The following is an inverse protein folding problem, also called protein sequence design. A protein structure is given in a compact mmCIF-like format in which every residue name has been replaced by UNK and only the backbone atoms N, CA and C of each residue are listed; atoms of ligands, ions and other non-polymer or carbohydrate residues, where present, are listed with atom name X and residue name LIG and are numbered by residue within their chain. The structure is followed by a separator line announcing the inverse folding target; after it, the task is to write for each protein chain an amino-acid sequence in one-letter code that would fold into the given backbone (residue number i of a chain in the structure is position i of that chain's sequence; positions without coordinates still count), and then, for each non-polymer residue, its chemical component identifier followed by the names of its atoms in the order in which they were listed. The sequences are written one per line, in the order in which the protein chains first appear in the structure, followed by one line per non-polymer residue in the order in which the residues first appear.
data_IF_228299389739
#
_entry.id   IF_228299389739
#
_cell.length_a   1.000
_cell.length_b   1.000
_cell.length_c   1.000
_cell.angle_alpha   90.00
_cell.angle_beta   90.00
_cell.angle_gamma   90.00
#
_symmetry.space_group_name_H-M   'P 1'
#
loop_
_entity.id
_entity.type
_entity.pdbx_description
1 polymer ?
#
# COMPACT_ATOMS: atom_id res chain seq x y z
N UNK A 1 11.14 -47.03 -22.85
CA UNK A 1 11.48 -45.22 -22.10
C UNK A 1 12.50 -44.19 -23.02
N UNK A 2 11.72 -43.09 -23.60
CA UNK A 2 12.61 -42.48 -24.23
C UNK A 2 13.90 -41.61 -23.56
N UNK A 3 14.82 -41.84 -24.19
CA UNK A 3 16.26 -41.23 -23.73
C UNK A 3 16.01 -39.88 -22.87
N UNK A 4 15.14 -38.47 -22.90
CA UNK A 4 14.44 -37.67 -22.82
C UNK A 4 14.09 -37.79 -21.43
N UNK A 5 12.72 -38.92 -21.32
CA UNK A 5 12.33 -38.93 -20.24
C UNK A 5 13.19 -39.78 -18.73
N UNK A 6 14.39 -40.24 -19.12
CA UNK A 6 15.07 -40.99 -18.02
C UNK A 6 16.21 -39.65 -17.86
N UNK A 7 16.82 -38.52 -18.77
CA UNK A 7 17.69 -37.46 -18.53
C UNK A 7 16.62 -36.56 -18.02
N UNK A 8 15.31 -36.21 -17.74
CA UNK A 8 14.51 -35.27 -16.64
C UNK A 8 14.59 -35.80 -15.99
N UNK A 9 14.36 -37.21 -15.22
CA UNK A 9 13.96 -37.89 -14.14
C UNK A 9 15.22 -37.57 -13.58
N UNK A 10 16.66 -37.73 -14.03
CA UNK A 10 18.02 -37.70 -13.43
C UNK A 10 18.05 -35.97 -12.85
N UNK A 11 17.37 -35.40 -13.87
CA UNK A 11 17.44 -33.90 -13.05
C UNK A 11 16.83 -33.42 -12.37
N UNK A 12 15.35 -34.14 -11.77
CA UNK A 12 14.82 -34.32 -10.92
C UNK A 12 15.18 -34.45 -9.76
N UNK A 13 16.12 -35.41 -10.06
CA UNK A 13 16.39 -36.51 -8.27
C UNK A 13 17.70 -35.54 -8.26
N UNK A 14 18.88 -35.26 -8.99
CA UNK A 14 20.15 -34.20 -9.06
C UNK A 14 19.21 -32.84 -8.28
N UNK A 15 18.14 -32.41 -8.34
CA UNK A 15 17.50 -31.26 -7.72
C UNK A 15 17.22 -31.43 -6.68
N UNK A 16 16.32 -32.28 -6.66
CA UNK A 16 15.54 -32.70 -5.15
C UNK A 16 16.86 -32.87 -4.09
N UNK A 17 18.02 -33.83 -4.47
CA UNK A 17 18.99 -33.45 -3.63
C UNK A 17 19.63 -32.48 -3.29
N UNK A 18 19.78 -31.61 -4.21
CA UNK A 18 20.47 -29.95 -4.14
C UNK A 18 19.93 -29.75 -3.12
N UNK A 19 18.77 -29.23 -3.07
CA UNK A 19 17.43 -28.82 -2.40
C UNK A 19 17.85 -29.15 -0.48
N UNK A 20 17.81 -30.71 -0.72
CA UNK A 20 17.90 -31.34 0.80
C UNK A 20 19.19 -30.62 1.28
N UNK A 21 20.39 -30.97 0.37
CA UNK A 21 21.78 -30.67 1.17
C UNK A 21 21.86 -29.29 1.46
N UNK A 22 20.91 -28.59 0.75
CA UNK A 22 21.06 -26.64 0.84
C UNK A 22 20.37 -26.30 2.08
N UNK A 23 19.21 -27.14 2.75
CA UNK A 23 18.44 -27.01 3.84
C UNK A 23 19.22 -27.37 4.91
N UNK A 24 20.21 -28.86 4.73
CA UNK A 24 20.33 -28.98 5.76
C UNK A 24 22.03 -28.23 6.07
N UNK A 25 22.36 -27.98 4.80
CA UNK A 25 23.59 -27.01 5.06
C UNK A 25 23.64 -25.29 6.16
N UNK A 26 22.33 -24.90 5.33
CA UNK A 26 21.68 -23.67 5.80
C UNK A 26 21.11 -23.60 7.51
N UNK A 27 20.55 -24.71 7.76
CA UNK A 27 20.13 -24.99 9.01
C UNK A 27 21.49 -24.61 9.92
N UNK A 28 22.88 -25.76 9.82
CA UNK A 28 23.52 -25.72 10.03
C UNK A 28 24.59 -24.50 9.81
N UNK A 29 24.71 -23.66 9.33
CA UNK A 29 25.33 -22.33 8.80
C UNK A 29 24.52 -21.65 10.21
N UNK A 30 23.16 -21.54 9.60
CA UNK A 30 22.55 -20.69 11.02
C UNK A 30 22.30 -20.87 12.24
N UNK A 31 22.77 -21.98 12.63
CA UNK A 31 23.07 -22.86 14.07
C UNK A 31 24.24 -21.96 14.38
N UNK A 32 25.48 -21.33 13.68
CA UNK A 32 26.38 -20.73 14.59
C UNK A 32 26.31 -19.11 14.80
N UNK A 33 25.19 -18.52 14.06
CA UNK A 33 24.74 -17.43 14.91
C UNK A 33 23.64 -17.23 16.45
N UNK A 34 24.10 -16.96 17.15
CA UNK A 34 23.21 -16.75 18.04
C UNK A 34 21.64 -15.80 17.83
N UNK A 35 21.04 -16.37 16.71
CA UNK A 35 19.78 -16.00 16.69
C UNK A 35 18.50 -16.65 17.25
N UNK A 36 17.59 -16.10 17.59
CA UNK A 36 16.27 -16.73 17.66
C UNK A 36 16.04 -17.61 17.04
N UNK A 37 15.15 -19.00 17.19
CA UNK A 37 14.50 -19.73 16.93
C UNK A 37 13.43 -19.33 15.86
N UNK A 38 12.60 -18.49 16.20
CA UNK A 38 12.04 -18.14 15.23
C UNK A 38 12.45 -17.55 13.67
N UNK A 39 13.63 -16.37 14.24
CA UNK A 39 14.02 -15.51 13.20
C UNK A 39 15.25 -17.08 12.17
N UNK A 40 15.54 -17.90 12.50
CA UNK A 40 15.93 -19.49 11.91
C UNK A 40 14.87 -19.73 10.82
N UNK A 41 13.88 -20.31 11.41
CA UNK A 41 13.14 -20.72 10.74
C UNK A 41 12.53 -19.90 9.55
N UNK A 42 12.19 -18.80 10.16
CA UNK A 42 11.74 -17.44 8.88
C UNK A 42 12.78 -17.10 7.53
N UNK A 43 13.89 -17.06 7.93
CA UNK A 43 15.23 -17.16 7.27
C UNK A 43 15.09 -18.35 6.10
N UNK A 44 14.52 -20.08 7.11
CA UNK A 44 15.13 -20.78 6.60
C UNK A 44 14.03 -21.34 5.47
N UNK A 45 12.76 -20.56 5.47
CA UNK A 45 11.53 -20.65 5.21
C UNK A 45 11.69 -19.75 3.73
N UNK A 46 12.16 -19.02 3.85
CA UNK A 46 12.29 -17.37 3.07
C UNK A 46 13.52 -18.25 1.54
N UNK A 47 14.47 -18.72 2.23
CA UNK A 47 15.16 -19.18 1.09
C UNK A 47 14.91 -20.59 0.37
N UNK A 48 14.41 -21.34 1.25
CA UNK A 48 14.01 -22.65 0.52
C UNK A 48 12.55 -22.05 -0.65
N UNK A 49 11.64 -21.29 0.30
CA UNK A 49 10.76 -20.90 -0.76
C UNK A 49 11.37 -20.40 -1.92
N UNK A 50 11.99 -19.41 -2.18
CA UNK A 50 12.51 -18.43 -3.35
C UNK A 50 13.23 -19.64 -3.92
N UNK A 51 14.48 -20.64 -3.70
CA UNK A 51 14.79 -21.32 -4.37
C UNK A 51 14.08 -22.58 -5.38
N UNK A 52 12.94 -23.18 -4.33
CA UNK A 52 11.80 -24.18 -4.60
C UNK A 52 11.07 -23.19 -5.93
N UNK A 53 11.06 -21.93 -5.75
CA UNK A 53 10.12 -21.17 -7.32
C UNK A 53 11.20 -21.04 -8.17
N UNK A 54 12.41 -20.41 -7.71
CA UNK A 54 13.09 -20.28 -9.11
C UNK A 54 13.34 -21.19 -9.86
N UNK A 55 13.69 -23.42 -9.48
CA UNK A 55 13.87 -24.08 -9.91
C UNK A 55 12.62 -24.26 -10.40
N UNK A 56 11.36 -24.27 -10.12
CA UNK A 56 9.88 -25.06 -10.87
C UNK A 56 10.16 -23.83 -12.30
N UNK A 57 10.40 -22.28 -12.38
CA UNK A 57 10.66 -21.57 -12.89
C UNK A 57 11.63 -21.78 -14.10
N UNK A 58 12.79 -21.71 -13.35
CA UNK A 58 13.83 -22.87 -14.35
C UNK A 58 13.12 -23.99 -15.35
N UNK A 59 12.34 -25.05 -14.78
CA UNK A 59 12.07 -26.17 -15.58
C UNK A 59 11.08 -25.79 -16.18
N UNK A 60 10.09 -25.02 -15.95
CA UNK A 60 9.16 -24.26 -16.59
C UNK A 60 9.72 -23.82 -18.02
N UNK A 61 10.46 -23.11 -17.98
CA UNK A 61 11.26 -22.73 -19.32
C UNK A 61 12.15 -23.81 -20.22
N UNK A 62 12.29 -25.27 -19.67
CA UNK A 62 13.34 -25.98 -19.92
C UNK A 62 12.15 -26.56 -21.25
N UNK A 63 11.04 -26.81 -20.87
CA UNK A 63 10.25 -27.51 -21.39
C UNK A 63 9.25 -27.25 -22.88
N UNK A 64 9.73 -26.01 -23.07
CA UNK A 64 9.42 -25.19 -24.01
C UNK A 64 10.18 -25.21 -25.10
N UNK A 65 11.25 -25.55 -24.56
CA UNK A 65 12.41 -25.45 -26.02
C UNK A 65 12.20 -26.51 -27.01
N UNK A 66 11.62 -26.67 -28.37
CA UNK A 66 11.23 -27.40 -29.37
C UNK A 66 12.79 -27.07 -29.98
N UNK A 67 13.30 -28.67 -30.72
CA UNK A 67 14.41 -27.84 -31.54
C UNK A 67 14.27 -27.57 -32.50
N UNK A 68 14.88 -26.32 -32.95
CA UNK A 68 14.81 -25.45 -34.51
C UNK A 68 15.58 -26.71 -35.36
N UNK A 69 14.53 -26.47 -36.24
CA UNK A 69 14.85 -27.19 -37.78
C UNK A 69 15.91 -26.49 -38.40
N UNK A 70 16.90 -27.44 -39.40
CA UNK A 70 17.95 -26.79 -39.24
C UNK A 70 17.50 -25.77 -40.42
N UNK A 71 18.59 -24.46 -40.55
CA UNK A 71 18.88 -23.54 -41.36
C UNK A 71 19.70 -24.27 -43.11
N UNK A 72 18.30 -24.05 -44.19
CA UNK A 72 19.23 -24.15 -45.56
C UNK A 72 19.24 -22.49 -45.96
N UNK A 73 20.03 -21.94 -46.31
CA UNK A 73 19.83 -20.63 -46.98
C UNK A 73 19.25 -20.91 -48.50
N UNK A 74 18.71 -19.41 -48.66
CA UNK A 74 18.31 -19.02 -50.42
C UNK A 74 16.98 -19.61 -50.82
N UNK A 75 16.08 -18.81 -50.74
CA UNK A 75 14.81 -19.05 -51.74
C UNK A 75 13.98 -17.96 -51.26
N UNK A 76 14.01 -16.42 -52.08
CA UNK A 76 12.83 -15.44 -52.13
C UNK A 76 11.12 -16.23 -52.00
N UNK A 77 11.30 -15.94 -50.45
CA UNK A 77 9.24 -15.81 -50.56
C UNK A 77 9.01 -14.65 -49.71
N UNK A 78 8.03 -14.06 -50.28
CA UNK A 78 7.33 -13.04 -49.61
C UNK A 78 6.97 -13.42 -48.02
N UNK A 79 7.68 -12.89 -46.67
CA UNK A 79 7.12 -12.93 -45.49
C UNK A 79 5.53 -11.84 -45.24
N UNK A 80 4.75 -12.67 -46.07
CA UNK A 80 3.33 -11.74 -45.54
C UNK A 80 3.17 -12.45 -43.90
N UNK A 81 3.22 -11.73 -42.97
CA UNK A 81 3.49 -11.83 -41.64
C UNK A 81 1.80 -12.79 -42.07
N UNK A 82 2.02 -14.02 -40.94
CA UNK A 82 0.80 -14.47 -41.21
C UNK A 82 -0.68 -13.53 -40.63
N UNK A 83 -1.67 -13.44 -41.47
CA UNK A 83 -2.95 -12.97 -41.10
C UNK A 83 -3.87 -13.37 -40.17
N UNK A 84 -3.28 -13.28 -38.64
CA UNK A 84 -3.62 -13.97 -38.24
C UNK A 84 -4.14 -12.59 -36.69
N UNK A 85 -5.15 -12.14 -37.23
CA UNK A 85 -5.66 -10.87 -36.63
C UNK A 85 -6.89 -9.95 -37.11
N UNK A 86 -6.82 -9.65 -38.34
CA UNK A 86 -8.04 -9.23 -38.88
C UNK A 86 -9.46 -10.54 -38.76
N UNK A 87 -10.63 -10.24 -38.19
CA UNK A 87 -11.03 -9.36 -36.95
C UNK A 87 -11.77 -9.69 -36.14
N UNK A 88 -11.06 -10.77 -35.38
CA UNK A 88 -12.25 -11.51 -34.52
C UNK A 88 -13.25 -10.25 -33.27
N UNK A 89 -12.39 -8.71 -33.07
CA UNK A 89 -12.65 -7.77 -32.50
C UNK A 89 -13.93 -6.75 -33.53
N UNK A 90 -13.53 -6.64 -34.27
CA UNK A 90 -14.66 -5.87 -35.62
C UNK A 90 -15.43 -6.76 -35.70
N UNK A 91 -15.33 -8.12 -35.81
CA UNK A 91 -16.63 -9.10 -36.24
C UNK A 91 -17.42 -8.78 -34.85
N UNK A 92 -16.76 -9.04 -33.73
CA UNK A 92 -17.85 -9.14 -32.18
C UNK A 92 -18.39 -7.61 -32.14
N UNK A 93 -17.54 -6.62 -32.03
CA UNK A 93 -18.10 -5.12 -32.19
C UNK A 93 -19.29 -4.48 -33.26
N UNK A 94 -19.58 -5.91 -34.74
CA UNK A 94 -20.51 -5.61 -35.51
C UNK A 94 -21.29 -6.28 -35.33
N UNK A 95 -21.11 -7.11 -35.07
CA UNK A 95 -22.29 -8.71 -34.99
C UNK A 95 -22.72 -9.18 -33.83
N UNK A 96 -22.21 -8.80 -32.36
CA UNK A 96 -22.17 -8.52 -30.63
C UNK A 96 -22.41 -7.33 -30.01
N UNK A 97 -22.67 -6.21 -30.58
CA UNK A 97 -21.92 -4.89 -30.01
C UNK A 97 -22.16 -4.82 -28.45
N UNK A 98 -23.06 -5.93 -28.25
CA UNK A 98 -22.86 -5.56 -26.18
C UNK A 98 -22.13 -6.30 -25.31
N UNK A 99 -21.42 -7.27 -26.35
CA UNK A 99 -20.79 -8.26 -25.62
C UNK A 99 -19.50 -7.84 -25.77
N UNK A 100 -18.95 -7.08 -26.86
CA UNK A 100 -18.12 -6.23 -26.92
C UNK A 100 -17.94 -4.74 -26.25
N UNK A 101 -18.93 -4.31 -25.82
CA UNK A 101 -18.48 -3.07 -25.32
C UNK A 101 -18.82 -3.52 -23.57
N UNK A 102 -19.43 -4.83 -23.03
CA UNK A 102 -19.03 -5.31 -21.85
C UNK A 102 -17.33 -5.78 -21.39
N UNK A 103 -17.28 -6.18 -23.11
CA UNK A 103 -15.47 -7.11 -22.80
C UNK A 103 -14.81 -5.64 -22.77
N UNK A 104 -14.93 -4.57 -23.31
CA UNK A 104 -13.94 -3.33 -23.01
C UNK A 104 -14.42 -2.70 -21.97
N UNK A 105 -15.52 -2.92 -21.16
CA UNK A 105 -15.46 -2.09 -19.45
C UNK A 105 -14.77 -2.94 -18.98
N UNK A 106 -14.67 -4.15 -19.05
CA UNK A 106 -13.79 -5.13 -18.13
C UNK A 106 -12.63 -4.94 -18.31
N UNK A 107 -12.43 -4.93 -19.76
CA UNK A 107 -10.69 -4.82 -19.89
C UNK A 107 -10.27 -3.01 -19.16
N UNK A 108 -11.17 -2.07 -19.26
CA UNK A 108 -10.59 -1.04 -18.61
C UNK A 108 -10.74 -1.25 -17.23
N UNK A 109 -11.37 -2.32 -16.88
CA UNK A 109 -11.44 -2.17 -15.18
C UNK A 109 -9.86 -3.50 -14.78
N UNK A 110 -9.83 -3.58 -15.42
CA UNK A 110 -8.51 -4.86 -15.19
C UNK A 110 -7.44 -3.73 -15.98
N UNK A 111 -7.09 -3.05 -16.45
CA UNK A 111 -6.19 -2.10 -17.02
C UNK A 111 -5.98 -0.64 -15.62
N UNK A 112 -7.17 -0.07 -15.24
CA UNK A 112 -7.48 0.66 -13.95
C UNK A 112 -6.39 -0.02 -12.92
N UNK A 113 -6.71 -1.69 -12.44
CA UNK A 113 -6.37 -2.25 -11.47
C UNK A 113 -4.61 -2.46 -11.59
N UNK A 114 -4.24 -2.54 -12.73
CA UNK A 114 -2.90 -2.89 -13.18
C UNK A 114 -1.95 -1.32 -12.67
N UNK A 115 -2.98 -0.12 -13.40
CA UNK A 115 -2.43 0.99 -13.07
C UNK A 115 -1.93 1.22 -11.38
N UNK A 116 -3.23 1.30 -10.67
CA UNK A 116 -3.20 1.21 -9.31
C UNK A 116 -2.38 0.52 -9.23
N UNK A 117 -2.03 -0.99 -9.33
CA UNK A 117 -0.64 -1.62 -8.56
C UNK A 117 0.71 -0.95 -9.04
N UNK A 118 0.95 -0.51 -10.22
CA UNK A 118 2.34 0.09 -10.53
C UNK A 118 2.83 1.13 -9.45
N UNK A 119 1.48 2.22 -9.02
CA UNK A 119 1.67 3.08 -8.53
C UNK A 119 1.96 3.21 -6.83
N UNK A 120 1.04 2.09 -6.14
CA UNK A 120 0.75 2.07 -4.63
C UNK A 120 2.16 2.21 -3.63
N UNK A 121 3.03 1.59 -4.45
CA UNK A 121 3.89 1.16 -3.91
C UNK A 121 5.12 2.27 -3.70
N UNK A 122 4.71 3.24 -4.68
CA UNK A 122 5.54 5.07 -4.49
C UNK A 122 4.68 5.45 -3.66
N UNK A 123 2.75 5.44 -3.68
CA UNK A 123 2.10 6.39 -2.70
C UNK A 123 2.50 5.42 -1.30
N UNK A 124 3.13 4.06 -0.88
CA UNK A 124 3.49 3.91 0.60
C UNK A 124 4.72 4.12 0.81
N UNK A 125 5.84 4.68 -0.33
CA UNK A 125 7.02 5.17 0.23
C UNK A 125 6.56 6.70 0.46
N UNK A 126 5.91 7.22 0.38
CA UNK A 126 5.77 8.65 -0.24
C UNK A 126 4.95 9.18 1.75
N UNK A 127 3.95 7.84 1.69
CA UNK A 127 3.05 8.02 3.01
C UNK A 127 3.39 7.05 3.63
N UNK A 128 4.28 6.95 4.74
CA UNK A 128 4.48 5.77 5.60
C UNK A 128 3.03 5.50 6.67
N UNK A 129 2.48 6.45 7.38
CA UNK A 129 1.68 6.58 8.04
C UNK A 129 0.57 5.83 7.44
N UNK A 130 0.29 5.65 6.11
CA UNK A 130 -0.95 5.24 5.47
C UNK A 130 -0.72 3.68 4.91
N UNK A 131 0.26 3.16 5.25
CA UNK A 131 1.03 1.53 4.81
C UNK A 131 -0.26 0.83 4.54
N UNK A 132 -0.82 0.65 5.94
CA UNK A 132 -1.39 -0.05 6.58
C UNK A 132 -2.96 -0.29 5.96
N UNK A 133 -3.08 1.12 5.97
CA UNK A 133 -4.64 1.17 5.09
C UNK A 133 -4.62 0.92 3.41
N UNK A 134 -3.17 1.12 3.06
CA UNK A 134 -3.37 1.41 1.71
C UNK A 134 -2.99 -0.49 1.33
N UNK A 135 -2.49 -1.54 2.52
CA UNK A 135 -2.59 -2.64 2.26
C UNK A 135 -4.22 -2.89 2.37
N UNK A 136 -4.78 -2.54 2.96
CA UNK A 136 -6.35 -2.88 2.61
C UNK A 136 -7.06 -2.60 1.87
N UNK A 137 -6.93 -1.91 0.66
CA UNK A 137 -6.90 -1.31 -0.55
C UNK A 137 -6.49 -2.14 -1.54
N UNK A 138 -5.06 -3.28 -1.22
CA UNK A 138 -4.32 -3.59 -1.85
C UNK A 138 -5.17 -5.05 -2.28
N UNK A 139 -5.47 -5.10 -1.05
CA UNK A 139 -6.35 -6.84 -0.84
C UNK A 139 -7.15 -6.75 -1.09
N UNK A 140 -8.14 -5.69 -1.40
CA UNK A 140 -9.84 -5.35 -1.55
C UNK A 140 -9.39 -5.42 -3.27
N UNK A 141 -8.83 -4.63 -3.69
CA UNK A 141 -8.32 -4.63 -5.05
C UNK A 141 -7.24 -5.47 -6.06
N UNK A 142 -6.97 -6.67 -5.24
CA UNK A 142 -6.02 -7.52 -5.63
C UNK A 142 -7.26 -8.72 -5.71
N UNK A 143 -7.76 -9.12 -5.18
CA UNK A 143 -9.50 -10.27 -5.14
C UNK A 143 -9.99 -9.78 -5.97
N UNK A 144 -10.48 -8.34 -6.25
CA UNK A 144 -11.43 -7.72 -7.70
C UNK A 144 -10.76 -7.88 -8.85
N UNK A 145 -8.96 -8.07 -8.65
CA UNK A 145 -8.39 -8.01 -9.97
C UNK A 145 -8.24 -9.74 -10.29
N UNK A 146 -7.89 -10.34 -9.16
CA UNK A 146 -8.40 -12.12 -9.55
C UNK A 146 -9.11 -12.79 -10.02
N UNK A 147 -10.53 -11.99 -9.58
CA UNK A 147 -11.84 -12.32 -10.10
C UNK A 147 -12.30 -12.44 -11.36
N UNK A 148 -11.98 -10.89 -12.09
CA UNK A 148 -12.00 -10.36 -13.49
C UNK A 148 -11.33 -10.86 -14.21
N UNK A 149 -10.25 -11.16 -13.87
CA UNK A 149 -8.78 -11.78 -15.03
C UNK A 149 -9.53 -13.47 -15.19
N UNK A 150 -10.12 -14.02 -13.71
CA UNK A 150 -10.69 -15.47 -14.11
C UNK A 150 -11.89 -15.15 -15.17
N UNK A 151 -12.83 -14.68 -14.83
CA UNK A 151 -13.49 -14.08 -15.80
C UNK A 151 -13.45 -13.87 -17.52
N UNK A 152 -12.48 -13.11 -17.80
CA UNK A 152 -11.90 -12.69 -18.81
C UNK A 152 -10.96 -13.71 -19.63
N UNK A 153 -10.55 -14.87 -18.72
CA UNK A 153 -9.84 -15.99 -19.80
C UNK A 153 -10.97 -16.38 -20.00
N UNK A 154 -11.88 -17.34 -19.36
CA UNK A 154 -12.76 -18.40 -19.70
C UNK A 154 -13.57 -17.65 -20.39
N UNK A 155 -13.93 -16.26 -20.91
CA UNK A 155 -14.60 -15.34 -22.20
C UNK A 155 -13.65 -15.34 -23.41
N UNK A 156 -12.54 -15.06 -22.88
CA UNK A 156 -11.33 -15.15 -24.51
C UNK A 156 -11.60 -16.12 -24.80
N UNK A 157 -11.08 -17.04 -23.93
CA UNK A 157 -11.04 -18.90 -24.85
C UNK A 157 -12.52 -18.95 -25.56
N UNK A 158 -13.67 -18.44 -24.91
CA UNK A 158 -14.95 -19.33 -26.06
C UNK A 158 -15.06 -18.43 -27.29
N UNK A 159 -14.79 -17.26 -26.84
CA UNK A 159 -14.28 -16.14 -28.04
C UNK A 159 -13.15 -16.66 -29.24
N UNK A 160 -12.56 -17.25 -28.79
CA UNK A 160 -11.44 -17.81 -29.87
C UNK A 160 -11.80 -19.13 -30.18
N UNK A 161 -12.23 -20.20 -29.50
CA UNK A 161 -13.09 -21.29 -29.86
C UNK A 161 -14.20 -21.05 -31.06
N UNK A 162 -15.36 -20.13 -30.55
CA UNK A 162 -15.93 -19.95 -31.71
C UNK A 162 -15.32 -19.20 -33.22
N UNK A 163 -14.08 -18.53 -32.95
CA UNK A 163 -13.63 -17.83 -33.89
C UNK A 163 -12.63 -19.16 -34.92
N UNK A 164 -12.34 -19.99 -34.11
CA UNK A 164 -11.71 -21.04 -34.81
C UNK A 164 -12.90 -22.22 -35.76
N UNK A 165 -13.97 -22.23 -34.42
CA UNK A 165 -15.02 -23.42 -35.43
C UNK A 165 -15.74 -22.04 -36.52
N UNK A 166 -16.11 -21.10 -36.63
CA UNK A 166 -16.48 -20.34 -37.27
C UNK A 166 -15.42 -20.12 -39.04
N UNK A 167 -14.24 -20.04 -38.48
CA UNK A 167 -13.40 -20.54 -39.90
C UNK A 167 -12.56 -21.57 -40.58
N UNK A 168 -13.20 -23.02 -39.72
CA UNK A 168 -13.08 -24.24 -39.72
C UNK A 168 -14.07 -25.43 -39.92
N UNK A 169 -15.56 -24.52 -39.78
CA UNK A 169 -16.66 -25.93 -39.90
C UNK A 169 -17.75 -24.86 -41.07
N UNK A 170 -18.98 -25.67 -40.73
CA UNK A 170 -20.33 -24.66 -40.92
C UNK A 170 -20.40 -23.63 -40.38
N UNK A 171 -20.34 -22.22 -40.97
CA UNK A 171 -20.50 -21.13 -40.75
C UNK A 171 -21.94 -20.73 -40.06
N UNK A 172 -22.94 -21.19 -40.76
CA UNK A 172 -24.28 -21.04 -40.02
C UNK A 172 -24.38 -21.63 -38.83
N UNK A 173 -24.42 -22.96 -39.17
CA UNK A 173 -24.11 -23.59 -37.54
C UNK A 173 -23.60 -23.15 -36.57
N UNK A 174 -22.35 -22.79 -36.84
CA UNK A 174 -21.17 -22.13 -35.78
C UNK A 174 -21.80 -21.13 -34.99
N UNK A 175 -21.99 -20.03 -36.07
CA UNK A 175 -22.62 -18.13 -35.70
C UNK A 175 -24.59 -18.75 -34.74
N UNK A 176 -25.07 -19.43 -35.66
CA UNK A 176 -26.42 -19.76 -34.84
C UNK A 176 -26.02 -20.25 -33.11
N UNK A 177 -25.19 -21.32 -33.02
CA UNK A 177 -24.74 -21.76 -31.56
C UNK A 177 -24.11 -20.80 -30.68
N UNK A 178 -23.13 -19.87 -31.58
CA UNK A 178 -22.36 -18.81 -30.90
C UNK A 178 -23.56 -17.79 -30.15
N UNK A 179 -24.55 -17.55 -30.95
CA UNK A 179 -25.80 -16.41 -30.44
C UNK A 179 -26.31 -16.33 -29.12
N UNK A 180 -26.72 -18.03 -28.64
CA UNK A 180 -26.96 -18.52 -27.25
C UNK A 180 -25.87 -17.98 -26.52
N UNK A 181 -24.32 -18.51 -26.83
CA UNK A 181 -23.06 -18.55 -26.19
C UNK A 181 -22.66 -17.01 -25.86
N UNK A 182 -23.38 -16.06 -26.73
CA UNK A 182 -22.45 -14.56 -26.51
C UNK A 182 -23.67 -13.95 -25.51
N UNK A 183 -24.72 -14.70 -25.44
CA UNK A 183 -25.93 -13.95 -24.49
C UNK A 183 -25.32 -14.63 -22.94
N UNK A 184 -25.20 -15.71 -23.12
CA UNK A 184 -23.98 -16.28 -21.47
C UNK A 184 -22.85 -15.92 -21.22
N UNK A 185 -21.91 -15.61 -22.09
CA UNK A 185 -21.08 -14.72 -21.84
C UNK A 185 -21.18 -13.45 -21.53
N UNK A 186 -22.43 -12.66 -21.89
CA UNK A 186 -22.40 -11.10 -21.68
C UNK A 186 -23.72 -11.58 -20.44
N UNK A 187 -24.27 -12.09 -20.10
CA UNK A 187 -24.82 -12.44 -18.65
C UNK A 187 -23.50 -12.58 -17.26
N UNK A 188 -22.26 -13.42 -17.85
CA UNK A 188 -21.19 -13.57 -17.54
C UNK A 188 -20.11 -12.85 -16.61
N UNK A 189 -20.22 -12.14 -17.38
CA UNK A 189 -19.47 -10.16 -17.82
C UNK A 189 -20.10 -9.77 -16.60
N UNK A 190 -21.49 -9.09 -17.20
CA UNK A 190 -22.55 -8.48 -15.80
C UNK A 190 -22.34 -9.14 -14.40
N UNK A 191 -22.30 -10.25 -14.10
CA UNK A 191 -21.94 -10.76 -13.53
C UNK A 191 -20.86 -10.81 -12.29
N UNK A 192 -19.63 -10.79 -12.91
CA UNK A 192 -18.49 -10.56 -12.42
C UNK A 192 -18.19 -8.77 -12.76
N UNK A 193 -18.60 -7.90 -13.10
CA UNK A 193 -18.68 -6.60 -12.85
C UNK A 193 -19.98 -6.27 -11.67
N UNK A 194 -20.76 -6.98 -11.43
CA UNK A 194 -22.12 -6.89 -10.37
C UNK A 194 -21.37 -6.83 -9.31
N UNK A 195 -20.61 -8.44 -9.29
CA UNK A 195 -19.34 -9.00 -7.88
C UNK A 195 -18.26 -7.98 -8.12
N UNK A 196 -18.15 -7.06 -9.08
CA UNK A 196 -16.46 -5.91 -8.94
C UNK A 196 -17.60 -4.84 -8.04
N UNK A 197 -18.59 -4.48 -7.99
CA UNK A 197 -19.65 -3.20 -7.46
C UNK A 197 -19.76 -3.86 -5.99
N UNK A 198 -19.59 -4.97 -5.40
CA UNK A 198 -19.42 -5.40 -3.85
C UNK A 198 -17.78 -4.74 -3.22
N UNK A 199 -16.94 -4.90 -4.32
CA UNK A 199 -15.82 -4.84 -3.62
C UNK A 199 -15.77 -3.53 -3.76
N UNK A 200 -16.40 -2.28 -4.68
CA UNK A 200 -16.19 -0.54 -4.67
C UNK A 200 -16.90 -0.21 -3.66
N UNK A 201 -17.96 -0.90 -2.90
CA UNK A 201 -18.64 -0.98 -1.85
C UNK A 201 -17.73 -0.96 -0.63
N UNK A 202 -17.00 -2.02 -0.39
CA UNK A 202 -16.25 -2.40 0.30
C UNK A 202 -15.06 -1.58 0.42
N UNK A 203 -14.64 -1.26 -0.59
CA UNK A 203 -13.39 -0.33 -0.34
C UNK A 203 -14.01 1.25 -0.15
N UNK A 204 -15.41 1.57 -0.83
CA UNK A 204 -15.90 2.61 0.02
C UNK A 204 -16.01 3.04 1.27
N UNK A 205 -16.62 1.58 2.00
CA UNK A 205 -16.40 1.45 3.32
C UNK A 205 -15.39 1.93 4.19
N UNK A 206 -14.15 1.18 3.92
CA UNK A 206 -12.95 1.45 4.01
C UNK A 206 -12.12 2.25 4.21
N UNK A 207 -12.35 3.16 2.78
CA UNK A 207 -11.80 5.13 2.81
C UNK A 207 -12.80 6.00 3.78
N UNK A 208 -14.35 5.72 3.89
CA UNK A 208 -14.75 5.73 5.00
C UNK A 208 -14.69 5.65 6.27
N UNK A 209 -14.15 4.72 6.51
CA UNK A 209 -13.79 4.45 8.34
C UNK A 209 -12.41 4.71 8.48
N UNK A 210 -11.76 5.22 7.74
CA UNK A 210 -9.99 5.61 7.60
C UNK A 210 -10.36 7.33 8.03
N UNK A 211 -10.89 7.83 6.87
CA UNK A 211 -11.20 9.31 7.11
C UNK A 211 -12.26 9.46 8.50
N UNK A 212 -12.75 8.57 9.11
CA UNK A 212 -13.56 8.89 10.36
C UNK A 212 -12.63 8.70 11.45
N UNK A 213 -11.65 7.60 11.43
CA UNK A 213 -10.66 7.55 12.03
C UNK A 213 -9.76 8.82 12.77
N UNK A 214 -9.15 9.36 11.10
CA UNK A 214 -8.51 10.42 11.35
C UNK A 214 -9.14 11.49 11.71
N UNK A 215 -10.36 12.00 12.03
CA UNK A 215 -11.17 12.76 12.32
C UNK A 215 -11.12 12.76 13.80
N UNK A 216 -11.06 11.49 14.20
CA UNK A 216 -11.25 11.11 16.12
C UNK A 216 -9.80 11.33 16.31
N UNK A 217 -8.41 10.79 15.32
CA UNK A 217 -7.34 10.83 15.85
C UNK A 217 -7.35 12.86 16.06
N UNK A 218 -7.45 13.35 15.08
CA UNK A 218 -7.71 15.11 15.34
C UNK A 218 -8.20 15.62 16.42
N UNK A 219 -9.04 14.93 17.20
CA UNK A 219 -9.86 15.19 18.13
C UNK A 219 -9.25 14.72 19.47
N UNK A 220 -8.46 13.68 19.43
CA UNK A 220 -7.87 13.20 20.94
C UNK A 220 -6.77 14.37 21.15
N UNK A 221 -7.31 15.13 22.45
CA UNK A 221 -6.62 15.66 23.30
C UNK A 221 -5.36 15.33 24.41
N UNK A 222 -5.59 14.39 24.17
CA UNK A 222 -4.47 13.44 24.97
C UNK A 222 -3.75 12.34 24.40
N UNK A 223 -2.16 11.68 24.72
CA UNK A 223 -2.06 11.06 24.06
C UNK A 223 -2.40 9.54 24.29
N UNK A 224 -2.11 8.98 23.41
CA UNK A 224 -2.26 7.30 23.43
C UNK A 224 -2.30 7.02 24.90
N UNK A 225 -2.67 5.59 25.44
CA UNK A 225 -2.25 5.10 26.51
C UNK A 225 -1.19 4.18 25.82
N UNK A 226 0.01 4.22 26.76
CA UNK A 226 0.96 3.48 26.57
C UNK A 226 0.76 1.74 26.53
N UNK A 227 0.95 1.04 25.61
CA UNK A 227 0.97 -0.41 25.72
C UNK A 227 2.04 -1.17 26.76
N UNK A 228 1.78 -2.10 27.40
CA UNK A 228 3.19 -3.07 28.11
C UNK A 228 4.28 -2.92 27.78
N UNK A 229 5.50 -2.40 28.58
CA UNK A 229 6.59 -2.26 27.94
C UNK A 229 6.83 -1.07 26.78
N UNK A 230 6.08 -0.28 26.57
CA UNK A 230 6.55 1.38 25.88
C UNK A 230 6.74 2.50 26.66
N UNK A 231 7.74 3.14 26.54
CA UNK A 231 7.55 4.36 26.72
C UNK A 231 6.32 5.66 26.60
N UNK A 232 6.34 6.32 26.51
CA UNK A 232 5.65 7.60 26.15
C UNK A 232 5.59 8.38 25.23
N UNK A 233 7.41 8.46 24.89
CA UNK A 233 7.41 8.70 23.56
C UNK A 233 7.43 7.59 21.94
N UNK A 234 7.46 6.29 22.65
CA UNK A 234 6.99 5.39 21.26
C UNK A 234 5.71 5.20 21.06
N UNK A 235 4.99 6.16 21.81
CA UNK A 235 2.98 6.12 21.88
C UNK A 235 2.74 6.24 20.13
N UNK A 236 3.70 7.00 19.45
CA UNK A 236 3.70 7.26 18.07
C UNK A 236 4.36 7.29 17.27
N UNK A 237 5.05 7.84 15.98
CA UNK A 237 5.94 7.81 15.48
C UNK A 237 5.96 9.35 14.48
N UNK A 238 6.55 10.15 15.00
CA UNK A 238 6.42 11.84 14.59
C UNK A 238 6.86 11.71 13.12
N UNK A 239 6.21 12.36 12.21
CA UNK A 239 6.63 12.62 10.83
C UNK A 239 8.44 12.87 10.80
N UNK A 240 8.51 12.36 9.61
CA UNK A 240 10.41 12.48 9.46
C UNK A 240 10.14 13.74 8.86
N UNK A 241 11.27 15.05 8.73
CA UNK A 241 11.48 16.21 8.23
C UNK A 241 11.25 16.32 6.79
N UNK A 242 11.65 15.34 5.71
CA UNK A 242 11.07 14.98 4.65
C UNK A 242 10.09 15.23 4.59
N UNK A 243 9.13 13.94 5.09
CA UNK A 243 7.89 14.08 4.74
C UNK A 243 6.95 15.05 5.49
N UNK A 244 7.50 15.81 6.18
CA UNK A 244 6.51 17.02 7.09
C UNK A 244 6.86 17.93 5.58
N UNK A 245 7.97 17.60 5.50
CA UNK A 245 7.88 19.32 4.28
C UNK A 245 7.09 18.96 2.91
N UNK A 246 6.77 17.52 2.61
CA UNK A 246 6.19 17.44 0.98
C UNK A 246 4.55 17.69 1.89
N UNK A 247 3.98 17.47 2.94
CA UNK A 247 2.84 17.81 3.03
C UNK A 247 2.63 19.07 3.11
N UNK A 248 3.97 20.10 3.97
CA UNK A 248 3.73 21.23 3.61
C UNK A 248 3.35 22.01 2.45
N UNK A 249 4.27 21.12 1.72
CA UNK A 249 3.97 22.16 0.17
C UNK A 249 2.72 21.83 -0.82
N UNK A 250 2.28 20.51 -0.07
CA UNK A 250 0.97 20.15 -0.38
C UNK A 250 -0.06 21.09 -0.28
N UNK A 251 -0.27 21.65 1.33
CA UNK A 251 -0.93 22.16 2.03
C UNK A 251 -0.42 24.07 1.29
N UNK A 252 0.80 24.07 1.44
CA UNK A 252 1.12 25.41 0.64
C UNK A 252 0.21 25.49 -0.75
N UNK A 253 0.27 24.66 -1.61
CA UNK A 253 -0.03 24.95 -3.30
C UNK A 253 -2.24 24.77 -3.12
N UNK A 254 -2.81 24.15 -2.36
CA UNK A 254 -3.64 24.17 -2.06
C UNK A 254 -4.35 25.20 -0.93
N UNK A 255 -3.39 26.44 -1.24
CA UNK A 255 -3.68 27.89 -0.12
C UNK A 255 -4.36 27.29 0.73
N UNK A 256 -3.89 26.27 1.88
CA UNK A 256 -4.72 26.33 3.35
C UNK A 256 -4.09 26.72 4.66
N UNK A 257 -4.46 28.21 4.26
CA UNK A 257 -4.32 29.05 5.47
C UNK A 257 -4.96 29.10 6.51
N UNK A 258 -5.74 28.05 6.70
CA UNK A 258 -5.95 27.89 7.95
C UNK A 258 -5.52 26.97 8.61
N UNK A 259 -4.49 25.92 8.57
CA UNK A 259 -3.59 25.24 8.77
C UNK A 259 -2.35 25.65 8.74
N UNK A 260 -1.81 25.94 7.57
CA UNK A 260 -0.24 26.02 7.77
C UNK A 260 0.14 27.22 8.55
N UNK A 261 -0.33 28.12 9.44
CA UNK A 261 0.27 28.95 10.24
C UNK A 261 0.21 28.29 11.71
N UNK A 262 -0.40 27.11 11.77
CA UNK A 262 -0.67 26.34 13.11
C UNK A 262 0.56 25.35 13.39
N UNK A 263 0.43 24.83 12.04
CA UNK A 263 1.88 24.17 11.59
C UNK A 263 2.86 24.55 11.88
N UNK A 264 3.72 25.73 11.03
CA UNK A 264 4.71 26.16 11.28
C UNK A 264 5.16 27.06 12.86
N UNK A 265 3.99 26.88 13.72
CA UNK A 265 3.84 27.67 15.07
C UNK A 265 4.75 26.48 15.52
N UNK A 266 3.59 25.53 15.64
CA UNK A 266 4.47 24.16 16.58
C UNK A 266 5.64 23.83 15.66
N UNK A 267 6.33 24.14 14.40
CA UNK A 267 7.46 23.47 14.49
C UNK A 267 8.50 24.44 14.82
N UNK A 268 8.15 25.55 15.02
CA UNK A 268 9.13 26.90 15.78
C UNK A 268 8.87 26.53 16.96
N UNK A 269 7.88 26.24 17.96
CA UNK A 269 7.92 25.56 19.14
C UNK A 269 9.12 24.31 19.42
N UNK A 270 8.88 23.41 18.01
CA UNK A 270 9.62 22.74 18.78
C UNK A 270 11.16 22.47 18.15
N UNK A 271 11.58 23.64 17.96
CA UNK A 271 13.21 23.95 17.96
C UNK A 271 13.49 24.75 19.15
N UNK A 272 12.49 25.59 19.35
CA UNK A 272 12.68 26.14 20.75
C UNK A 272 12.76 25.25 21.98
N UNK A 273 11.95 24.18 22.17
CA UNK A 273 11.88 23.49 23.40
C UNK A 273 13.21 22.47 22.84
N UNK A 274 14.08 22.21 21.94
CA UNK A 274 14.95 21.61 21.85
C UNK A 274 16.02 22.31 22.07
N UNK A 275 16.38 23.67 21.87
CA UNK A 275 17.41 24.61 22.15
C UNK A 275 17.07 24.86 24.08
N UNK A 276 16.08 24.80 24.58
CA UNK A 276 16.49 25.00 25.85
C UNK A 276 16.52 23.44 26.70
N UNK A 277 16.34 22.35 26.08
CA UNK A 277 16.86 21.05 26.82
C UNK A 277 18.00 21.15 26.28
N UNK A 278 18.88 20.78 25.52
CA UNK A 278 20.29 21.18 24.81
C UNK A 278 20.85 22.00 25.85
N UNK A 279 20.61 23.00 26.42
CA UNK A 279 21.04 24.11 27.59
C UNK A 279 20.73 23.62 28.76
N UNK A 280 19.68 23.16 29.08
CA UNK A 280 19.59 22.20 30.44
C UNK A 280 20.53 21.35 30.64
N UNK A 281 21.02 20.43 29.97
CA UNK A 281 21.72 19.29 29.51
C UNK A 281 23.37 19.85 30.10
N UNK A 282 23.24 20.84 29.10
CA UNK A 282 25.27 21.48 29.45
C UNK A 282 24.76 22.49 30.92
N UNK A 283 23.58 23.02 31.30
CA UNK A 283 23.81 23.64 32.56
C UNK A 283 23.92 22.32 33.93
N UNK A 284 23.50 21.18 33.43
CA UNK A 284 23.85 20.28 34.48
C UNK A 284 24.77 19.49 34.70
N UNK A 285 25.83 19.86 33.97
CA UNK A 285 27.34 19.51 33.57
C UNK A 285 28.03 20.29 34.75
N UNK A 286 27.65 21.35 34.72
CA UNK A 286 28.40 22.48 35.57
C UNK A 286 27.72 22.77 37.07
N UNK A 287 26.90 22.50 36.99
CA UNK A 287 25.76 23.01 38.11
C UNK A 287 25.49 21.43 39.07
N UNK A 288 26.32 21.03 39.69
CA UNK A 288 25.60 19.33 40.16
C UNK A 288 24.99 19.68 41.28
N UNK A 289 25.21 20.93 41.76
CA UNK A 289 24.41 21.08 43.40
C UNK A 289 22.49 21.16 43.16
N UNK A 290 22.27 21.90 41.79
CA UNK A 290 20.89 21.88 41.22
C UNK A 290 20.24 20.84 40.52
N UNK A 291 21.18 19.58 40.47
CA UNK A 291 20.84 18.67 39.77
C UNK A 291 19.04 18.08 39.57
N UNK A 292 19.02 17.91 40.91
CA UNK A 292 17.36 17.16 40.88
C UNK A 292 16.10 18.28 40.08
N UNK A 293 16.47 19.95 40.39
CA UNK A 293 15.30 20.74 39.65
C UNK A 293 15.44 20.47 38.68
N UNK A 294 16.84 20.72 37.85
CA UNK A 294 17.61 20.69 36.28
C UNK A 294 16.50 19.52 35.11
N UNK A 295 16.80 18.02 36.49
CA UNK A 295 16.06 17.20 36.20
C UNK A 295 14.31 16.95 35.96
N UNK A 296 13.96 17.78 36.60
CA UNK A 296 12.65 18.00 36.79
C UNK A 296 12.17 18.88 36.08
N UNK A 297 12.94 20.07 35.50
CA UNK A 297 12.50 21.16 34.55
C UNK A 297 13.08 19.65 33.17
N UNK A 298 13.86 19.35 32.66
CA UNK A 298 14.09 18.50 31.71
C UNK A 298 12.99 17.88 31.29
N UNK A 299 12.50 16.68 32.43
CA UNK A 299 11.37 16.28 32.57
C UNK A 299 9.69 16.68 31.67
N UNK A 300 9.62 17.82 32.49
CA UNK A 300 9.02 19.15 31.94
C UNK A 300 8.58 19.45 31.12
N UNK A 301 9.94 19.82 29.82
CA UNK A 301 9.72 19.70 28.37
C UNK A 301 10.37 19.09 27.71
N UNK A 302 10.40 17.66 28.67
CA UNK A 302 10.25 16.74 27.44
C UNK A 302 8.71 16.25 27.42
N UNK A 303 8.05 16.57 27.92
CA UNK A 303 6.73 16.12 28.40
C UNK A 303 6.03 17.35 26.97
N UNK A 304 6.32 18.67 27.14
CA UNK A 304 5.80 19.25 26.22
C UNK A 304 6.20 19.17 24.66
N UNK A 305 8.16 18.74 24.40
CA UNK A 305 8.12 18.42 23.51
C UNK A 305 6.97 17.12 22.88
N UNK A 306 6.64 16.44 23.42
CA UNK A 306 5.78 15.14 23.25
C UNK A 306 4.43 15.65 22.90
N UNK A 307 4.25 16.49 23.61
CA UNK A 307 2.92 17.22 22.82
C UNK A 307 2.87 17.72 21.54
N UNK A 308 3.79 18.85 21.41
CA UNK A 308 3.71 19.74 20.71
C UNK A 308 4.30 18.78 18.86
N UNK A 309 4.76 17.64 19.50
CA UNK A 309 5.50 16.94 18.19
C UNK A 309 4.27 16.14 17.82
N UNK A 310 3.17 15.61 18.76
CA UNK A 310 1.42 15.02 18.88
C UNK A 310 1.00 15.77 18.08
N UNK A 311 0.80 17.62 18.76
CA UNK A 311 0.26 17.96 17.76
C UNK A 311 0.15 18.06 16.37
N UNK A 312 1.47 17.92 16.12
CA UNK A 312 2.10 18.33 14.42
C UNK A 312 1.44 16.97 13.76
N UNK A 313 1.91 15.36 14.44
CA UNK A 313 1.21 14.16 13.92
C UNK A 313 -0.36 14.18 13.82
N UNK A 314 -1.02 14.85 14.79
CA UNK A 314 -2.77 15.04 14.46
C UNK A 314 -2.74 15.48 13.41
N UNK A 315 -2.10 16.57 13.00
CA UNK A 315 -2.73 17.42 11.55
C UNK A 315 -2.46 17.32 10.32
N UNK A 316 -0.88 16.72 10.28
CA UNK A 316 -0.44 16.07 9.53
C UNK A 316 -0.59 14.82 8.82
N UNK A 317 -1.27 13.89 10.43
CA UNK A 317 -1.89 12.65 9.57
C UNK A 317 -3.45 13.07 9.00
N UNK A 318 -3.90 14.23 9.60
CA UNK A 318 -5.41 14.29 9.06
C UNK A 318 -4.93 14.54 7.36
N UNK A 319 -4.34 15.47 7.00
CA UNK A 319 -3.57 15.83 5.36
C UNK A 319 -3.34 14.78 5.01
N UNK A 320 -2.58 13.86 5.04
CA UNK A 320 -1.91 12.83 4.26
C UNK A 320 -3.27 11.84 4.24
N UNK A 321 -3.85 11.84 5.00
CA UNK A 321 -5.72 10.67 4.91
C UNK A 321 -6.72 11.27 3.99
N UNK A 322 -6.44 12.93 3.52
CA UNK A 322 -6.88 13.50 2.44
C UNK A 322 -6.17 13.41 1.12
N UNK A 323 -5.12 13.47 1.41
CA UNK A 323 -4.01 13.70 -0.10
C UNK A 323 -4.08 11.58 -0.93
N UNK A 324 -4.27 10.77 0.75
CA UNK A 324 -4.25 9.78 0.12
C UNK A 324 -5.84 9.20 -0.35
N UNK A 325 -6.83 9.47 0.09
CA UNK A 325 -8.28 9.41 -0.50
C UNK A 325 -8.54 9.95 -2.11
N UNK A 326 -7.65 11.29 -2.54
CA UNK A 326 -7.54 11.36 -3.45
C UNK A 326 -6.57 10.74 -4.67
N UNK A 327 -5.80 10.39 -4.12
CA UNK A 327 -5.27 8.94 -4.90
C UNK A 327 -6.20 8.24 -5.52
N UNK A 328 -6.85 7.44 -4.28
CA UNK A 328 -7.89 6.64 -4.42
C UNK A 328 -9.12 7.18 -5.07
N UNK A 329 -9.27 8.30 -5.94
CA UNK A 329 -10.12 8.73 -6.59
C UNK A 329 -11.49 9.01 -5.82
N UNK A 330 -11.56 9.63 -4.22
CA UNK A 330 -12.41 10.29 -3.59
C UNK A 330 -12.37 11.26 -3.77
N UNK A 331 -13.44 12.28 -4.82
CA UNK A 331 -13.26 13.67 -4.94
C UNK A 331 -13.50 14.61 -3.67
N UNK A 332 -13.32 15.77 -3.78
CA UNK A 332 -12.95 16.54 -2.81
C UNK A 332 -14.41 16.96 -2.37
N UNK A 333 -15.61 16.59 -3.35
CA UNK A 333 -17.24 16.72 -2.98
C UNK A 333 -17.39 16.24 -2.33
N UNK A 334 -17.38 14.45 -2.09
CA UNK A 334 -17.55 13.63 -1.05
C UNK A 334 -17.81 14.41 0.23
N UNK A 335 -18.79 13.66 1.05
CA UNK A 335 -18.92 14.16 2.07
C UNK A 335 -18.06 13.98 3.26
N UNK A 336 -17.80 12.74 3.22
CA UNK A 336 -16.60 12.11 4.36
C UNK A 336 -15.04 12.90 4.18
N UNK A 337 -14.70 13.13 2.73
CA UNK A 337 -13.59 14.13 3.07
C UNK A 337 -13.63 15.57 3.42
N UNK A 338 -15.00 16.23 3.01
CA UNK A 338 -14.86 17.74 3.01
C UNK A 338 -15.29 17.88 4.58
N UNK A 339 -16.13 16.84 5.02
CA UNK A 339 -15.94 16.75 6.62
C UNK A 339 -14.76 16.76 7.83
N UNK A 340 -13.82 16.09 6.68
CA UNK A 340 -12.29 15.52 7.78
C UNK A 340 -11.72 17.08 7.24
N UNK A 341 -11.97 17.64 5.71
CA UNK A 341 -11.06 19.02 5.49
C UNK A 341 -11.46 19.84 6.53
N UNK A 342 -13.06 19.80 6.47
CA UNK A 342 -13.70 20.92 7.37
C UNK A 342 -13.33 20.61 8.95
N UNK A 343 -12.57 19.48 9.62
CA UNK A 343 -12.55 19.69 10.94
C UNK A 343 -10.65 19.86 11.04
N UNK A 344 -10.45 19.44 10.17
CA UNK A 344 -8.93 19.59 10.20
C UNK A 344 -8.84 21.42 10.11
N UNK A 345 -9.13 22.38 9.40
CA UNK A 345 -9.29 23.67 9.70
C UNK A 345 -10.05 24.45 10.81
N UNK A 346 -11.05 23.27 11.15
CA UNK A 346 -11.53 24.31 12.55
C UNK A 346 -10.84 24.24 14.12
N UNK A 347 -10.05 22.65 13.72
CA UNK A 347 -9.54 22.41 14.92
C UNK A 347 -8.45 22.76 14.87
N UNK A 348 -7.53 23.24 14.27
CA UNK A 348 -5.96 23.46 13.70
C UNK A 348 -5.50 24.33 15.39
N UNK A 349 -6.48 25.41 15.05
CA UNK A 349 -6.25 26.23 16.15
C UNK A 349 -6.28 25.52 17.34
N UNK A 350 -7.25 24.87 17.71
CA UNK A 350 -7.30 24.19 19.10
C UNK A 350 -6.39 23.32 19.60
N UNK A 351 -6.33 22.73 18.08
CA UNK A 351 -4.57 21.33 18.79
C UNK A 351 -3.55 22.39 18.97
N UNK A 352 -2.84 23.44 18.66
CA UNK A 352 -1.70 24.42 18.66
C UNK A 352 -2.19 24.64 20.11
N UNK A 353 -3.13 25.50 20.43
CA UNK A 353 -3.21 25.65 21.81
C UNK A 353 -3.33 24.39 22.96
N UNK A 354 -3.59 23.18 22.43
CA UNK A 354 -3.43 22.45 23.47
C UNK A 354 -1.87 21.98 23.58
N UNK A 355 -0.90 22.16 22.77
CA UNK A 355 0.29 22.13 22.79
C UNK A 355 1.03 23.08 23.35
N UNK A 356 0.40 24.24 23.09
CA UNK A 356 1.28 25.76 24.12
C UNK A 356 0.72 25.66 25.40
N UNK A 357 -0.53 25.19 25.86
CA UNK A 357 -0.52 24.56 27.20
C UNK A 357 0.11 23.55 28.20
N UNK A 358 0.60 23.06 27.23
CA UNK A 358 1.62 21.71 27.52
C UNK A 358 3.02 22.07 27.90
N UNK A 359 3.10 23.55 27.34
CA UNK A 359 4.63 24.15 26.82
C UNK A 359 4.41 25.22 28.03
N UNK A 360 3.35 25.82 28.13
CA UNK A 360 3.45 26.78 29.46
C UNK A 360 3.49 26.18 31.01
N UNK A 361 2.93 24.83 30.86
CA UNK A 361 3.49 23.95 32.36
C UNK A 361 4.59 24.18 32.55
N UNK A 362 5.64 24.03 31.65
CA UNK A 362 6.99 23.51 31.53
C UNK A 362 7.50 25.07 31.59
N UNK A 363 7.50 26.18 30.97
CA UNK A 363 8.43 27.87 30.88
C UNK A 363 7.59 27.74 32.55
N UNK A 364 6.20 28.10 33.14
CA UNK A 364 5.77 29.10 34.41
C UNK A 364 6.55 28.34 35.28
N UNK A 365 7.33 26.81 35.45
CA UNK A 365 7.27 25.80 36.57
C UNK A 365 7.81 26.56 37.90
N UNK A 366 8.53 27.62 37.79
CA UNK A 366 9.28 28.59 38.59
C UNK A 366 8.13 29.61 39.21
N UNK A 367 6.86 29.94 38.73
CA UNK A 367 6.49 30.43 39.65
C UNK A 367 5.41 30.19 40.68
N UNK A 368 5.20 30.17 41.74
CA UNK A 368 4.57 29.48 42.88
C UNK A 368 3.14 29.49 42.57
N UNK A 369 2.50 30.91 42.27
CA UNK A 369 1.00 30.75 42.38
C UNK A 369 0.48 30.75 41.01
N UNK A 370 1.41 29.92 40.11
CA UNK A 370 0.90 29.33 38.48
C UNK A 370 0.32 27.99 39.38
N UNK A 371 1.53 27.30 40.01
CA UNK A 371 1.68 26.09 39.99
C UNK A 371 0.14 25.26 40.51
N UNK A 372 -1.02 26.31 40.85
CA UNK A 372 -2.20 25.70 41.50
C UNK A 372 -2.91 25.24 40.13
N UNK A 373 -3.11 26.10 39.21
CA UNK A 373 -3.49 26.14 37.76
C UNK A 373 -3.09 25.15 37.07
N UNK A 374 -2.00 24.79 37.36
CA UNK A 374 -1.22 23.44 35.67
C UNK A 374 -0.79 22.36 36.25
N UNK A 375 -1.41 22.22 37.63
CA UNK A 375 -0.96 20.72 38.59
C UNK A 375 -1.68 19.96 38.07
N UNK A 376 -1.89 19.38 36.98
CA UNK A 376 -2.84 17.86 36.68
C UNK A 376 -2.86 17.30 38.03
N UNK A 377 -3.95 16.60 38.46
CA UNK A 377 -3.86 15.33 39.41
C UNK A 377 -3.18 14.40 38.63
N UNK A 378 -1.91 13.96 39.16
CA UNK A 378 -2.08 12.67 39.27
C UNK A 378 -2.90 11.16 39.35
#
# INVERSE_FOLDING_TARGET
MDSHGLLLFLLWLALAVGIILFVRWLSHFLSKFKLPNDTRLLILIAFTGTLVIAALNFLWKQGDKQPAPPVTTDGTASTQPPKTGLDLDTYESTTYPALYGLRQDMLKQIADLHTFFGNVRQWAEHMPGQRRFLQTIIDIRWEQQQQLRKAYQEIDRSRRAFWLHYHTGEDRHVRKMFDEEALRLQKRIQNALGDSRAFQLEEADAIREHLRKAGENLKAATLPKPKKGQTRADQFAPYSDHNRQVLLETLTRKQENSILPNLNKLQQEEAQIRSKLAYMLEYQKVNTDLQQEVNQLILAWNDALIYNQYAQYRLLFATETLETALLLNTLPDNRDYAWLLKQLRELAPTVLAQAEAERDVAAYSYNPDIEQRYRKPR
#
